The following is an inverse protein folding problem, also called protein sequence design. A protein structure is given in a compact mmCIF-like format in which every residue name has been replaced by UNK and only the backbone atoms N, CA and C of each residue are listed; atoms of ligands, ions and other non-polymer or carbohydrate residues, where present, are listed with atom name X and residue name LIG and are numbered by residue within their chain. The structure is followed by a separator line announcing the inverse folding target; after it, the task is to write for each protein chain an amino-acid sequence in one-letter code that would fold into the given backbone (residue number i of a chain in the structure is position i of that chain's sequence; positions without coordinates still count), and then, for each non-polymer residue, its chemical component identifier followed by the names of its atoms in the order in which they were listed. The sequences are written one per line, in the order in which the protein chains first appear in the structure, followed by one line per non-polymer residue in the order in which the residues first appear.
data_IF_939702580543
#
_entry.id   IF_939702580543
#
_cell.length_a   1.000
_cell.length_b   1.000
_cell.length_c   1.000
_cell.angle_alpha   90.00
_cell.angle_beta   90.00
_cell.angle_gamma   90.00
#
_symmetry.space_group_name_H-M   'P 1'
#
loop_
_entity.id
_entity.type
_entity.pdbx_description
1 polymer ?
#
# COMPACT_ATOMS: atom_id res chain seq x y z
N UNK A 1 -15.47 12.66 8.71
CA UNK A 1 -15.19 10.79 7.76
C UNK A 1 -15.37 11.46 6.47
N UNK A 2 -14.60 11.25 5.95
CA UNK A 2 -14.83 12.17 4.45
C UNK A 2 -14.13 10.61 3.32
N UNK A 3 -15.36 10.59 2.47
CA UNK A 3 -15.27 9.57 1.08
C UNK A 3 -14.24 10.36 0.29
N UNK A 4 -13.30 9.98 -0.51
CA UNK A 4 -12.57 11.16 -1.21
C UNK A 4 -12.59 10.22 -2.59
N UNK A 5 -13.22 10.56 -3.92
CA UNK A 5 -13.04 10.20 -5.04
C UNK A 5 -11.64 10.53 -5.91
N UNK A 6 -10.78 10.15 -6.29
CA UNK A 6 -9.54 10.06 -6.62
C UNK A 6 -9.52 9.77 -8.47
N UNK A 7 -8.76 9.60 -8.74
CA UNK A 7 -8.72 8.95 -10.29
C UNK A 7 -8.37 8.00 -10.11
N UNK A 8 -8.50 6.32 -10.00
CA UNK A 8 -8.69 5.07 -10.16
C UNK A 8 -8.94 4.74 -8.76
N UNK A 9 -9.30 5.27 -8.27
CA UNK A 9 -8.93 4.63 -6.53
C UNK A 9 -10.47 5.55 -5.92
N UNK A 10 -10.83 4.76 -4.56
CA UNK A 10 -11.79 5.34 -3.48
C UNK A 10 -10.64 5.71 -2.12
N UNK A 11 -10.59 6.39 -1.67
CA UNK A 11 -9.95 7.19 -0.32
C UNK A 11 -10.95 7.30 0.93
N UNK A 12 -10.78 6.51 1.96
CA UNK A 12 -11.78 6.86 2.62
C UNK A 12 -10.80 7.18 4.21
N UNK A 13 -10.61 8.37 4.65
CA UNK A 13 -9.98 8.21 5.50
C UNK A 13 -10.93 8.67 6.98
N UNK A 14 -10.45 8.15 8.24
CA UNK A 14 -11.28 7.48 9.39
C UNK A 14 -12.08 6.70 9.59
N UNK A 15 -11.86 5.59 8.34
CA UNK A 15 -12.69 4.28 8.47
C UNK A 15 -12.13 3.02 9.35
N UNK A 16 -12.29 2.09 9.50
CA UNK A 16 -12.64 1.04 10.45
C UNK A 16 -11.04 0.04 9.27
N UNK A 17 -9.90 0.52 10.58
CA UNK A 17 -8.25 -0.07 9.23
C UNK A 17 -8.18 -1.46 10.63
N UNK A 18 -7.70 -2.61 10.72
CA UNK A 18 -7.17 -3.01 11.69
C UNK A 18 -6.43 -3.22 12.40
N UNK A 19 -6.47 -3.09 13.92
CA UNK A 19 -5.29 -3.04 14.88
C UNK A 19 -3.81 -3.67 14.43
N UNK A 20 -2.68 -2.22 14.34
CA UNK A 20 -1.75 -2.91 13.66
C UNK A 20 -1.23 -2.11 12.37
N UNK A 21 -2.47 -1.89 11.45
CA UNK A 21 -2.49 -1.54 10.19
C UNK A 21 -2.89 -0.35 10.11
N UNK A 22 -2.23 1.05 9.38
CA UNK A 22 -2.33 2.74 8.97
C UNK A 22 -3.23 2.37 7.46
N UNK A 23 -3.67 1.86 7.33
CA UNK A 23 -4.27 1.46 5.87
C UNK A 23 -4.70 0.10 5.73
N UNK A 24 -5.82 -0.13 4.85
CA UNK A 24 -6.36 -0.98 3.79
C UNK A 24 -6.42 -0.64 2.75
N UNK A 25 -6.10 -1.72 1.42
CA UNK A 25 -6.91 -1.71 0.16
C UNK A 25 -7.98 -2.78 -0.11
N UNK A 26 -8.85 -2.37 -0.62
CA UNK A 26 -9.83 -3.33 -0.84
C UNK A 26 -10.17 -3.32 -2.14
N UNK A 27 -9.72 -3.72 -3.30
CA UNK A 27 -9.82 -3.61 -5.00
C UNK A 27 -9.37 -2.48 -5.46
N UNK A 28 -10.60 -1.05 -5.01
CA UNK A 28 -10.23 -0.02 -5.41
C UNK A 28 -10.88 1.24 -4.38
N UNK A 29 -10.54 0.20 -2.99
CA UNK A 29 -11.12 1.43 -1.86
C UNK A 29 -9.96 1.17 -1.14
N UNK A 30 -9.31 2.66 -0.83
CA UNK A 30 -8.11 2.40 -0.13
C UNK A 30 -8.63 3.50 1.08
N UNK A 31 -8.95 2.35 2.67
CA UNK A 31 -9.00 2.98 4.01
C UNK A 31 -7.85 3.32 4.58
N UNK A 32 -7.99 4.52 4.99
CA UNK A 32 -7.04 5.17 5.87
C UNK A 32 -7.24 5.35 7.73
N UNK A 33 -6.43 5.25 8.46
CA UNK A 33 -6.83 5.93 9.55
C UNK A 33 -6.64 7.22 9.76
N UNK A 34 -7.44 8.07 10.35
CA UNK A 34 -7.56 9.29 10.52
C UNK A 34 -5.87 9.83 11.04
N UNK A 35 -5.74 10.98 9.73
CA UNK A 35 -4.46 11.96 10.24
C UNK A 35 -3.27 10.95 9.79
N UNK A 36 -3.34 9.62 9.24
CA UNK A 36 -2.02 8.57 8.55
C UNK A 36 -2.12 8.90 7.15
N UNK A 37 -2.80 9.27 6.85
CA UNK A 37 -2.82 9.27 5.04
C UNK A 37 -1.66 10.11 4.77
N UNK A 38 -0.48 9.61 5.18
CA UNK A 38 0.71 9.90 4.19
C UNK A 38 1.02 9.57 3.05
N UNK A 39 2.17 10.62 2.22
CA UNK A 39 2.19 10.71 1.03
C UNK A 39 3.00 9.39 0.41
N UNK A 40 3.71 8.32 1.56
CA UNK A 40 4.04 7.11 1.67
C UNK A 40 3.15 5.84 1.84
N UNK A 41 1.90 6.30 2.72
CA UNK A 41 0.70 5.76 2.70
C UNK A 41 0.43 5.03 1.25
N UNK A 42 -0.44 6.40 1.37
CA UNK A 42 -1.37 6.29 0.01
C UNK A 42 -0.40 5.91 -1.57
N UNK A 43 0.78 5.97 -1.59
CA UNK A 43 1.77 5.12 -2.93
C UNK A 43 1.80 3.65 -2.65
N UNK A 44 1.95 3.31 -1.17
CA UNK A 44 1.82 2.07 -0.73
C UNK A 44 0.56 1.36 -0.93
N UNK A 45 -0.47 1.76 -0.49
CA UNK A 45 -1.68 1.13 -0.98
C UNK A 45 -2.34 1.24 -2.28
N UNK A 46 -1.71 2.22 -3.26
CA UNK A 46 -2.34 2.82 -4.48
C UNK A 46 -1.25 1.30 -5.62
N UNK A 47 -0.18 0.59 -5.17
CA UNK A 47 0.53 -0.37 -5.28
C UNK A 47 -0.80 -1.82 -5.33
N UNK A 48 -0.89 -2.22 -4.18
CA UNK A 48 -2.06 -2.62 -4.02
C UNK A 48 -3.15 -2.75 -4.42
N UNK A 49 -3.57 -1.77 -4.70
CA UNK A 49 -4.81 -1.06 -6.20
C UNK A 49 -4.66 -1.54 -7.04
N UNK A 50 -3.38 -1.61 -8.08
CA UNK A 50 -2.94 -2.12 -8.86
C UNK A 50 -2.56 -3.58 -9.09
N UNK A 51 -1.84 -4.28 -7.68
CA UNK A 51 -1.83 -5.51 -7.76
C UNK A 51 -3.68 -6.24 -7.94
N UNK A 52 -4.32 -5.66 -7.23
CA UNK A 52 -5.89 -6.09 -7.34
C UNK A 52 -5.93 -6.18 -8.73
N UNK A 53 -6.08 -5.09 -9.21
CA UNK A 53 -6.94 -4.89 -11.02
C UNK A 53 -5.91 -6.05 -11.51
N UNK A 54 -4.45 -6.39 -11.25
CA UNK A 54 -3.72 -7.16 -12.61
C UNK A 54 -4.56 -8.56 -11.96
N UNK A 55 -4.18 -8.86 -10.99
CA UNK A 55 -4.43 -10.25 -10.29
C UNK A 55 -5.86 -11.02 -9.74
N UNK A 56 -6.96 -9.89 -10.03
CA UNK A 56 -7.64 -10.10 -9.36
C UNK A 56 -8.25 -10.52 -7.73
N UNK A 57 -9.28 -10.50 -7.28
CA UNK A 57 -9.64 -10.29 -5.78
C UNK A 57 -9.16 -11.79 -5.12
N UNK A 58 -9.13 -13.32 -6.08
CA UNK A 58 -8.97 -14.36 -5.82
C UNK A 58 -7.23 -14.18 -6.05
N UNK A 59 -6.90 -14.25 -7.02
CA UNK A 59 -5.63 -13.92 -7.48
C UNK A 59 -4.22 -13.56 -6.13
N UNK A 60 -4.87 -12.42 -6.00
CA UNK A 60 -4.42 -11.25 -4.93
C UNK A 60 -3.85 -12.25 -3.66
N UNK A 61 -5.39 -12.62 -3.02
CA UNK A 61 -5.63 -13.42 -1.79
C UNK A 61 -5.10 -14.40 -2.17
N UNK A 62 -4.74 -14.93 -2.97
CA UNK A 62 -3.89 -16.63 -2.98
C UNK A 62 -2.13 -16.18 -2.74
N UNK A 63 -2.03 -15.07 -3.56
CA UNK A 63 -0.01 -15.09 -3.82
C UNK A 63 0.15 -14.65 -2.33
N UNK A 64 -0.64 -13.22 -1.71
CA UNK A 64 -0.55 -12.86 -0.45
C UNK A 64 -0.43 -13.91 0.80
N UNK A 65 -1.34 -14.66 0.94
CA UNK A 65 -1.92 -15.87 2.14
C UNK A 65 -0.59 -17.11 1.74
N UNK A 66 -0.65 -17.63 0.70
CA UNK A 66 0.30 -18.77 -0.20
C UNK A 66 2.00 -18.16 0.71
N UNK A 67 2.17 -16.88 0.07
CA UNK A 67 3.99 -16.22 0.71
C UNK A 67 3.62 -15.98 1.74
N UNK A 68 2.65 -15.72 2.90
CA UNK A 68 2.43 -15.81 3.86
C UNK A 68 2.84 -17.07 4.97
N UNK A 69 1.93 -17.80 4.65
CA UNK A 69 1.91 -19.37 5.04
C UNK A 69 3.50 -19.89 4.93
N UNK A 70 4.24 -19.71 3.37
CA UNK A 70 5.07 -20.22 3.29
C UNK A 70 6.26 -19.79 4.04
N UNK A 71 6.35 -18.40 4.70
CA UNK A 71 7.19 -17.85 5.12
C UNK A 71 7.01 -17.69 7.13
N UNK A 72 5.27 -18.78 7.19
CA UNK A 72 5.27 -18.67 8.92
C UNK A 72 5.56 -20.44 8.90
N UNK A 73 5.44 -21.30 7.94
CA UNK A 73 5.76 -22.80 7.90
C UNK A 73 7.79 -22.46 7.70
N UNK A 74 7.99 -21.69 7.41
CA UNK A 74 9.79 -21.53 7.70
C UNK A 74 9.99 -20.54 8.87
N UNK A 75 9.02 -20.54 10.32
CA UNK A 75 8.95 -20.32 11.32
C UNK A 75 9.55 -18.95 11.61
N UNK A 76 9.60 -17.94 10.78
CA UNK A 76 9.73 -16.86 10.73
C UNK A 76 8.39 -16.06 11.38
N UNK A 77 8.59 -15.15 12.36
CA UNK A 77 7.60 -14.59 13.41
C UNK A 77 6.32 -13.85 12.60
N UNK A 78 5.30 -13.60 12.93
CA UNK A 78 4.12 -12.72 12.30
C UNK A 78 5.07 -11.54 11.54
N UNK A 79 5.54 -10.92 12.01
CA UNK A 79 6.39 -9.35 11.15
C UNK A 79 7.30 -10.15 9.83
N UNK A 80 8.02 -11.07 10.86
CA UNK A 80 9.09 -11.09 9.60
C UNK A 80 8.42 -12.32 8.33
N UNK A 81 7.28 -12.78 8.82
CA UNK A 81 6.75 -13.57 7.23
C UNK A 81 5.90 -12.46 6.66
N UNK A 82 5.46 -10.89 7.12
CA UNK A 82 4.76 -10.40 6.51
C UNK A 82 5.55 -9.50 5.74
N UNK A 83 6.62 -9.01 5.84
CA UNK A 83 7.77 -8.03 5.71
C UNK A 83 8.69 -8.92 4.25
N UNK A 84 7.87 -10.22 4.09
CA UNK A 84 8.81 -10.92 2.87
C UNK A 84 7.65 -11.67 2.22
N UNK A 85 6.39 -10.90 2.10
CA UNK A 85 5.48 -11.00 0.99
C UNK A 85 5.87 -9.83 -0.30
N UNK A 86 6.25 -10.82 -1.26
CA UNK A 86 6.45 -10.11 -2.44
C UNK A 86 5.86 -9.08 -2.78
N UNK A 87 4.62 -8.64 -2.69
CA UNK A 87 3.04 -8.41 -2.59
C UNK A 87 3.73 -6.37 -1.59
N UNK A 88 4.06 -6.80 -0.53
CA UNK A 88 3.85 -5.84 0.34
C UNK A 88 6.11 -5.15 0.15
N UNK A 89 6.48 -6.21 -0.12
CA UNK A 89 7.88 -5.77 -0.70
C UNK A 89 7.65 -4.64 -2.37
N UNK A 90 7.01 -5.51 -3.25
CA UNK A 90 6.74 -4.36 -4.05
C UNK A 90 6.15 -3.27 -3.93
N UNK A 91 5.30 -3.02 -3.30
CA UNK A 91 4.34 -1.96 -2.31
C UNK A 91 5.75 -0.64 -1.89
N UNK A 92 6.31 -1.48 -0.60
CA UNK A 92 7.24 -1.01 -0.06
C UNK A 92 8.28 0.38 -1.08
N UNK A 93 8.73 -0.62 -2.05
CA UNK A 93 9.88 -0.38 -2.70
C UNK A 93 9.64 0.95 -4.11
N UNK A 94 7.86 0.32 -4.56
CA UNK A 94 7.38 1.59 -5.48
C UNK A 94 7.08 3.03 -4.91
N UNK A 95 6.57 2.54 -3.53
CA UNK A 95 5.75 4.14 -2.55
C UNK A 95 7.22 5.00 -2.34
N UNK A 96 8.64 4.03 -2.05
CA UNK A 96 9.87 5.14 -1.45
C UNK A 96 10.00 5.21 -3.07
N UNK A 97 10.29 5.09 -3.69
CA UNK A 97 11.15 5.02 -5.20
C UNK A 97 9.54 6.18 -5.97
N UNK A 98 8.70 6.33 -5.16
CA UNK A 98 7.79 7.62 -6.31
C UNK A 98 8.04 8.62 -5.65
N UNK A 99 8.42 8.30 -3.97
CA UNK A 99 8.37 9.47 -3.06
C UNK A 99 10.20 10.51 -3.48
N UNK A 100 10.83 9.65 -3.99
CA UNK A 100 12.29 9.76 -4.12
C UNK A 100 12.10 10.60 -5.45
N UNK A 101 11.45 10.32 -6.55
CA UNK A 101 11.16 10.97 -7.57
C UNK A 101 10.81 12.35 -7.85
N UNK A 102 9.49 11.93 -6.45
CA UNK A 102 8.29 12.99 -6.77
C UNK A 102 9.53 14.46 -5.54
N UNK A 103 10.07 14.49 -4.74
CA UNK A 103 11.26 15.37 -4.30
C UNK A 103 12.06 15.50 -5.28
N UNK A 104 12.81 14.88 -5.69
CA UNK A 104 13.60 15.58 -7.01
C UNK A 104 13.51 16.52 -8.03
N UNK A 105 11.83 16.56 -8.37
CA UNK A 105 11.22 17.25 -9.41
C UNK A 105 10.38 18.41 -8.41
N UNK A 106 9.80 18.50 -6.82
CA UNK A 106 9.57 19.28 -6.15
C UNK A 106 11.35 20.48 -6.73
N UNK A 107 12.78 19.91 -5.87
CA UNK A 107 13.60 20.56 -5.90
C UNK A 107 14.04 21.05 -7.47
N UNK A 108 13.77 20.78 -8.69
CA UNK A 108 13.87 21.09 -9.66
C UNK A 108 13.00 22.44 -10.04
N UNK A 109 12.00 22.03 -9.69
CA UNK A 109 11.04 23.42 -9.81
C UNK A 109 11.38 24.27 -9.40
N UNK A 110 11.80 24.36 -8.01
CA UNK A 110 12.18 25.34 -7.05
C UNK A 110 13.42 26.11 -7.42
N UNK A 111 14.51 25.55 -8.49
CA UNK A 111 15.71 25.80 -8.50
C UNK A 111 15.48 26.62 -9.97
N UNK A 112 14.45 26.17 -10.72
CA UNK A 112 14.03 26.83 -12.01
C UNK A 112 13.51 28.44 -11.84
N UNK A 113 12.62 28.34 -10.26
CA UNK A 113 11.61 29.61 -10.26
C UNK A 113 12.57 30.96 -9.77
#
# INVERSE_FOLDING_TARGET
MSIEQRDGYRLWEGGPVPSGADGITLGSLVIVREGKATPYLLRHELVHVRQWRRYGAVGFAVRYLASYAAWRFRRKGHRGAYLRIPLEIEADWVARRQLATAVRDDLAERIAS
#
